data_IF_725277805526
#
_entry.id   IF_725277805526
#
_cell.length_a   1.000
_cell.length_b   1.000
_cell.length_c   1.000
_cell.angle_alpha   90.00
_cell.angle_beta   90.00
_cell.angle_gamma   90.00
#
_symmetry.space_group_name_H-M   'P 1'
#
loop_
_entity.id
_entity.type
_entity.pdbx_description
1 polymer ?
#
# COMPACT_ATOMS: atom_id res chain seq x y z
N UNK A 1 -10.75 -1.02 5.88
CA UNK A 1 -10.93 -0.08 4.67
C UNK A 1 -10.10 0.28 3.48
N UNK A 2 -10.85 -0.37 2.41
CA UNK A 2 -10.97 -0.95 1.18
C UNK A 2 -9.87 0.42 0.33
N UNK A 3 -10.30 -0.07 -0.74
CA UNK A 3 -9.76 1.25 -2.34
C UNK A 3 -10.78 1.91 -2.70
N UNK A 4 -11.69 1.64 -1.93
CA UNK A 4 -12.94 2.69 -3.09
C UNK A 4 -13.52 3.71 -2.53
N UNK A 5 -12.97 5.13 -1.32
CA UNK A 5 -12.79 5.71 -0.82
C UNK A 5 -11.67 6.41 -0.97
N UNK A 6 -11.58 7.58 -0.87
CA UNK A 6 -10.52 8.74 -0.95
C UNK A 6 -10.46 8.79 0.79
N UNK A 7 -9.17 8.89 1.19
CA UNK A 7 -8.76 9.41 2.76
C UNK A 7 -9.46 10.75 2.87
N UNK A 8 -9.31 11.35 3.86
CA UNK A 8 -9.75 12.81 4.04
C UNK A 8 -8.57 13.11 4.98
N UNK A 9 -7.33 12.43 4.94
CA UNK A 9 -6.32 12.96 5.93
C UNK A 9 -4.90 11.92 5.14
N UNK A 10 -3.98 12.79 4.62
CA UNK A 10 -2.81 11.66 4.74
C UNK A 10 -1.43 12.35 5.80
N UNK A 11 -1.22 10.74 6.47
CA UNK A 11 -0.19 11.61 7.74
C UNK A 11 -0.90 12.24 8.84
N UNK A 12 -1.96 12.13 8.79
CA UNK A 12 -2.63 13.34 9.57
C UNK A 12 -3.16 14.80 9.27
N UNK A 13 -2.46 14.66 7.85
CA UNK A 13 -3.03 16.37 7.61
C UNK A 13 -4.14 16.02 6.72
N UNK A 14 -5.17 16.84 6.92
CA UNK A 14 -6.36 16.90 6.38
C UNK A 14 -5.91 17.46 4.71
N UNK A 15 -6.41 16.32 3.64
CA UNK A 15 -6.31 16.70 2.69
C UNK A 15 -7.21 17.64 1.79
N UNK A 16 -6.89 19.02 1.16
CA UNK A 16 -7.62 19.59 0.13
C UNK A 16 -7.74 19.42 -1.38
N UNK A 17 -8.80 19.30 -1.77
CA UNK A 17 -9.12 18.83 -3.12
C UNK A 17 -8.82 20.24 -3.85
N UNK A 18 -7.70 19.78 -4.92
CA UNK A 18 -7.44 21.44 -5.58
C UNK A 18 -8.17 21.31 -6.91
N UNK A 19 -9.10 22.35 -6.89
CA UNK A 19 -9.63 23.55 -7.70
C UNK A 19 -9.65 24.71 -8.20
N UNK A 20 -8.96 25.07 -9.57
CA UNK A 20 -8.15 25.91 -10.11
C UNK A 20 -9.70 26.85 -10.38
N UNK A 21 -10.39 26.64 -10.46
CA UNK A 21 -12.04 28.00 -10.64
C UNK A 21 -12.23 28.24 -9.26
N UNK A 22 -11.75 27.49 -8.15
CA UNK A 22 -12.33 27.91 -6.41
C UNK A 22 -11.24 27.44 -5.73
N UNK A 23 -9.75 28.13 -5.71
CA UNK A 23 -8.42 27.56 -5.33
C UNK A 23 -8.87 27.61 -3.60
N UNK A 24 -8.84 26.66 -3.01
CA UNK A 24 -8.66 26.68 -1.16
C UNK A 24 -7.34 26.75 -0.94
N UNK A 25 -6.51 28.02 -0.55
CA UNK A 25 -5.44 28.62 -0.53
C UNK A 25 -4.60 27.85 1.15
N UNK A 26 -5.51 27.70 1.47
CA UNK A 26 -4.87 27.19 3.38
C UNK A 26 -4.81 25.90 3.43
N UNK A 27 -4.71 24.67 2.95
CA UNK A 27 -4.31 23.69 2.36
C UNK A 27 -3.06 23.81 2.91
N UNK A 28 -2.80 22.35 3.90
CA UNK A 28 -1.32 21.72 3.97
C UNK A 28 -0.80 20.65 3.38
N UNK A 29 -1.92 19.62 2.74
CA UNK A 29 -1.74 18.87 1.55
C UNK A 29 -3.18 18.66 0.75
N UNK A 30 -2.83 18.78 -0.59
CA UNK A 30 -3.84 18.69 -1.33
C UNK A 30 -3.82 17.49 -2.11
N UNK A 31 -4.88 17.12 -2.84
CA UNK A 31 -5.36 16.31 -3.76
C UNK A 31 -5.46 16.71 -5.06
N UNK A 32 -4.83 16.28 -6.29
CA UNK A 32 -5.13 16.06 -7.33
C UNK A 32 -5.62 15.30 -8.59
N UNK A 33 -6.61 15.27 -8.67
CA UNK A 33 -7.33 13.92 -9.72
C UNK A 33 -8.37 14.37 -10.80
N UNK A 34 -7.50 13.90 -11.75
CA UNK A 34 -8.80 14.55 -12.88
C UNK A 34 -10.05 13.67 -13.15
N UNK A 35 -11.12 14.06 -13.56
CA UNK A 35 -12.36 13.93 -13.74
C UNK A 35 -12.81 13.80 -15.49
N UNK A 36 -13.81 13.40 -15.43
CA UNK A 36 -14.67 12.94 -17.20
C UNK A 36 -14.31 14.69 -18.22
N UNK A 37 -14.95 15.22 -17.08
CA UNK A 37 -14.60 16.73 -17.93
C UNK A 37 -13.63 17.36 -18.16
N UNK A 38 -12.23 16.72 -17.36
CA UNK A 38 -11.03 17.42 -16.97
C UNK A 38 -10.79 16.25 -18.55
N UNK A 39 -10.93 15.40 -18.99
CA UNK A 39 -10.25 14.57 -19.71
C UNK A 39 -11.18 14.75 -21.31
N UNK A 40 -12.08 15.31 -21.34
CA UNK A 40 -12.86 15.86 -22.42
C UNK A 40 -12.47 17.63 -23.12
N UNK A 41 -11.73 18.27 -21.93
CA UNK A 41 -10.81 19.33 -22.29
C UNK A 41 -9.80 18.96 -22.48
N UNK A 42 -8.82 17.83 -22.24
CA UNK A 42 -7.54 17.71 -22.40
C UNK A 42 -6.59 18.12 -21.65
N UNK A 43 -7.19 18.46 -20.23
CA UNK A 43 -6.41 18.32 -19.10
C UNK A 43 -5.14 17.52 -19.16
N UNK A 44 -3.82 17.78 -18.47
CA UNK A 44 -3.28 16.54 -17.98
C UNK A 44 -2.95 16.91 -16.32
N UNK A 45 -2.91 15.83 -15.84
CA UNK A 45 -2.62 16.49 -14.51
C UNK A 45 -1.41 17.04 -14.17
N UNK A 46 -0.04 17.20 -14.87
CA UNK A 46 0.94 17.87 -14.80
C UNK A 46 0.67 19.01 -14.83
N UNK A 47 -0.16 19.98 -15.80
CA UNK A 47 -0.95 21.20 -16.07
C UNK A 47 -1.47 21.35 -14.82
N UNK A 48 -2.36 20.55 -14.50
CA UNK A 48 -3.08 20.98 -13.05
C UNK A 48 -2.18 20.81 -11.75
N UNK A 49 -1.10 20.53 -11.66
CA UNK A 49 0.11 20.62 -10.59
C UNK A 49 1.02 21.43 -10.64
N UNK A 50 1.13 22.08 -11.88
CA UNK A 50 1.68 23.74 -12.42
C UNK A 50 0.57 24.82 -11.69
N UNK A 51 -0.17 24.61 -12.44
CA UNK A 51 -1.03 25.53 -11.86
C UNK A 51 -1.68 25.46 -10.03
N UNK A 52 -1.76 24.43 -9.16
CA UNK A 52 -1.23 24.93 -8.32
C UNK A 52 0.30 24.97 -7.27
N UNK A 53 1.02 25.14 -8.41
CA UNK A 53 2.61 25.76 -7.58
C UNK A 53 2.25 26.80 -7.96
N UNK A 54 1.60 27.43 -9.13
CA UNK A 54 1.83 28.84 -8.92
C UNK A 54 0.92 29.99 -8.35
N UNK A 55 -0.25 29.13 -7.51
CA UNK A 55 -1.12 29.38 -6.65
C UNK A 55 -0.89 29.45 -5.55
N UNK A 56 -0.38 28.11 -4.78
CA UNK A 56 0.05 27.71 -3.68
C UNK A 56 1.92 27.87 -2.78
N UNK A 57 2.22 28.63 -2.41
CA UNK A 57 3.12 28.58 -2.04
C UNK A 57 4.08 27.08 -1.90
N UNK A 58 5.41 26.49 -2.31
CA UNK A 58 5.56 25.43 -1.91
C UNK A 58 5.91 24.95 -0.65
N UNK A 59 6.63 25.96 -0.20
CA UNK A 59 6.58 25.69 1.28
C UNK A 59 5.55 25.41 2.29
N UNK A 60 4.09 25.72 2.07
CA UNK A 60 3.02 25.44 3.06
C UNK A 60 2.71 23.47 2.49
N UNK A 61 2.89 23.08 1.27
CA UNK A 61 2.73 22.16 0.93
C UNK A 61 3.46 20.67 1.67
N UNK A 62 2.81 20.10 3.09
CA UNK A 62 3.39 19.01 3.36
C UNK A 62 3.17 17.80 2.59
N UNK A 63 1.92 18.00 2.54
CA UNK A 63 1.36 16.83 1.61
C UNK A 63 0.68 16.77 0.39
N UNK A 64 1.03 15.62 -0.42
CA UNK A 64 0.15 15.72 -1.71
C UNK A 64 0.09 14.52 -2.42
N UNK A 65 -1.38 14.48 -2.62
CA UNK A 65 -2.17 13.08 -2.95
C UNK A 65 -2.27 13.29 -4.81
N UNK A 66 -1.67 12.45 -5.50
CA UNK A 66 -1.71 12.02 -7.10
C UNK A 66 -2.90 11.28 -6.81
N UNK A 67 -3.94 11.92 -7.54
CA UNK A 67 -5.19 11.31 -7.55
C UNK A 67 -5.29 10.41 -9.44
N UNK A 68 -6.70 10.19 -9.33
CA UNK A 68 -6.86 9.80 -10.99
C UNK A 68 -5.90 10.44 -12.16
N UNK A 69 -5.56 10.22 -13.37
CA UNK A 69 -4.68 11.06 -13.92
C UNK A 69 -5.61 10.78 -15.31
N UNK A 70 -4.88 11.43 -16.63
CA UNK A 70 -5.33 11.29 -17.95
C UNK A 70 -5.15 9.69 -18.14
N UNK A 71 -6.38 8.72 -18.64
CA UNK A 71 -6.27 7.47 -18.92
C UNK A 71 -5.14 6.25 -17.95
N UNK A 72 -5.32 6.33 -16.90
CA UNK A 72 -4.71 5.17 -15.94
C UNK A 72 -4.31 4.52 -15.88
N UNK A 73 -5.43 4.13 -16.85
CA UNK A 73 -5.42 2.15 -17.54
C UNK A 73 -4.76 1.89 -18.81
N UNK A 74 -3.80 3.15 -19.37
CA UNK A 74 -3.18 3.16 -20.24
C UNK A 74 -1.42 3.12 -20.31
N UNK A 75 -0.78 2.79 -20.80
CA UNK A 75 0.76 2.46 -20.50
C UNK A 75 0.89 4.10 -21.54
N UNK A 76 0.58 5.27 -21.20
CA UNK A 76 1.04 6.00 -22.12
C UNK A 76 1.79 6.97 -21.66
N UNK A 77 2.95 6.68 -20.82
CA UNK A 77 3.76 7.92 -19.83
C UNK A 77 3.36 8.69 -19.28
N UNK A 78 1.81 8.79 -18.84
CA UNK A 78 1.16 9.97 -17.96
C UNK A 78 1.61 10.10 -16.26
N UNK A 79 1.95 8.64 -16.14
CA UNK A 79 2.57 8.29 -14.71
C UNK A 79 3.83 8.73 -14.54
N UNK A 80 5.09 8.88 -15.29
CA UNK A 80 6.08 9.03 -15.49
C UNK A 80 6.49 10.53 -15.92
N UNK A 81 5.36 11.26 -16.80
CA UNK A 81 5.46 12.53 -16.25
C UNK A 81 5.18 13.31 -15.22
N UNK A 82 4.31 12.56 -14.54
CA UNK A 82 3.79 12.98 -12.79
C UNK A 82 4.93 12.60 -11.70
N UNK A 83 5.82 11.74 -12.18
CA UNK A 83 7.10 11.69 -11.47
C UNK A 83 8.25 12.61 -11.71
N UNK A 84 8.34 12.88 -13.05
CA UNK A 84 9.42 13.40 -13.58
C UNK A 84 9.16 15.34 -13.40
N UNK A 85 7.50 15.69 -12.85
CA UNK A 85 7.24 16.57 -12.53
C UNK A 85 7.15 17.07 -11.00
N UNK A 86 7.19 15.73 -10.13
CA UNK A 86 7.22 16.35 -8.87
C UNK A 86 9.05 16.43 -8.75
N UNK A 87 9.54 15.42 -9.07
CA UNK A 87 10.99 15.71 -9.56
C UNK A 87 11.61 17.17 -9.42
N UNK A 88 11.19 17.24 -10.48
CA UNK A 88 11.54 18.98 -10.94
C UNK A 88 11.01 20.12 -10.02
N UNK A 89 9.96 19.75 -9.55
CA UNK A 89 9.25 20.82 -8.53
C UNK A 89 9.88 20.64 -6.98
N UNK A 90 10.55 19.78 -6.94
CA UNK A 90 11.39 19.28 -5.67
C UNK A 90 12.23 20.28 -4.65
N UNK A 91 12.92 20.89 -5.60
CA UNK A 91 13.42 22.29 -4.36
C UNK A 91 12.19 23.62 -4.34
N UNK A 92 10.92 23.22 -4.99
CA UNK A 92 9.51 24.34 -4.60
C UNK A 92 8.81 23.29 -3.43
N UNK A 93 8.87 22.94 -3.35
CA UNK A 93 8.47 21.77 -2.22
C UNK A 93 9.35 21.51 -1.07
N UNK A 94 9.92 22.20 -0.22
CA UNK A 94 10.70 21.37 0.53
C UNK A 94 10.34 21.08 2.26
N UNK A 95 9.16 21.07 1.96
CA UNK A 95 8.41 20.52 3.30
C UNK A 95 7.63 19.10 2.90
N UNK A 96 7.17 18.58 2.00
CA UNK A 96 6.69 18.09 1.51
C UNK A 96 7.34 16.52 2.19
N UNK A 97 6.72 16.11 2.97
CA UNK A 97 6.83 14.78 4.30
C UNK A 97 5.80 13.89 3.59
N UNK A 98 4.81 13.88 3.15
CA UNK A 98 3.59 13.21 2.91
C UNK A 98 2.95 12.93 1.03
N UNK A 99 3.15 11.64 0.93
CA UNK A 99 2.79 11.15 -0.68
C UNK A 99 2.38 10.04 -1.21
N UNK A 100 1.07 10.54 -1.55
CA UNK A 100 -0.06 8.76 -2.22
C UNK A 100 -0.01 9.49 -2.98
N UNK A 101 0.44 8.23 -4.36
CA UNK A 101 1.04 8.34 -5.88
C UNK A 101 0.06 7.11 -5.65
N UNK A 102 -1.08 7.86 -6.58
CA UNK A 102 -2.41 6.66 -7.37
C UNK A 102 -3.86 6.94 -6.27
N UNK A 103 -3.92 7.83 -5.73
CA UNK A 103 -5.23 7.72 -4.90
C UNK A 103 -6.27 7.56 -5.98
N UNK A 104 -6.51 6.33 -6.06
CA UNK A 104 -7.26 6.06 -7.44
C UNK A 104 -8.66 4.68 -7.10
N UNK A 105 -9.42 5.12 -7.01
CA UNK A 105 -10.54 4.08 -6.33
C UNK A 105 -11.11 3.65 -7.77
N UNK A 106 -11.68 1.80 -7.10
CA UNK A 106 -12.48 1.23 -8.15
C UNK A 106 -13.34 1.85 -9.04
N UNK A 107 -13.91 2.75 -8.45
CA UNK A 107 -14.58 3.59 -9.37
C UNK A 107 -14.18 4.21 -10.63
N UNK A 108 -13.07 4.47 -10.31
CA UNK A 108 -12.47 5.53 -11.62
C UNK A 108 -11.20 4.55 -12.38
N UNK A 109 -10.76 3.73 -11.91
CA UNK A 109 -9.47 2.59 -12.45
C UNK A 109 -9.86 1.55 -11.31
N UNK A 110 -10.18 0.05 -12.16
CA UNK A 110 -9.84 -1.01 -11.24
C UNK A 110 -8.49 -1.09 -10.88
N UNK A 111 -7.64 -1.92 -9.88
CA UNK A 111 -6.22 -1.20 -8.85
C UNK A 111 -5.73 -2.30 -9.95
N UNK A 112 -6.14 -3.27 -10.57
CA UNK A 112 -5.53 -4.14 -11.24
C UNK A 112 -5.17 -3.68 -12.93
N UNK A 113 -5.96 -2.68 -13.33
CA UNK A 113 -5.35 -1.87 -14.25
C UNK A 113 -4.33 -0.71 -14.50
N UNK A 114 -4.17 -0.15 -13.10
CA UNK A 114 -3.25 0.92 -13.12
C UNK A 114 -1.81 0.73 -13.60
N UNK A 115 -1.85 1.94 -14.63
CA UNK A 115 -0.47 1.76 -15.09
C UNK A 115 0.25 2.88 -14.34
N UNK A 116 1.26 2.53 -13.20
CA UNK A 116 2.56 2.78 -12.71
C UNK A 116 3.66 2.97 -13.71
N UNK A 117 4.11 3.60 -13.09
CA UNK A 117 5.91 3.78 -13.57
C UNK A 117 7.05 3.49 -12.22
N UNK A 118 8.41 3.65 -12.76
CA UNK A 118 9.59 3.95 -11.95
C UNK A 118 9.11 5.27 -10.79
N UNK A 119 8.85 4.86 -9.72
CA UNK A 119 9.01 6.16 -8.46
C UNK A 119 10.30 6.34 -8.02
N UNK A 120 11.17 5.24 -8.27
CA UNK A 120 12.23 5.65 -7.44
C UNK A 120 13.49 6.82 -7.52
N UNK A 121 12.84 7.75 -8.31
CA UNK A 121 13.11 9.21 -8.20
C UNK A 121 12.90 9.62 -6.47
N UNK A 122 11.89 9.69 -6.92
CA UNK A 122 10.99 10.02 -5.48
C UNK A 122 11.95 10.42 -4.38
N UNK A 123 12.51 8.90 -4.28
CA UNK A 123 13.31 8.77 -2.54
C UNK A 123 14.19 10.00 -2.67
N UNK A 124 15.24 10.07 -3.53
CA UNK A 124 16.02 11.09 -4.25
C UNK A 124 15.75 12.29 -3.64
N UNK A 125 14.31 12.83 -4.88
CA UNK A 125 13.94 13.83 -4.58
C UNK A 125 13.35 14.66 -3.30
N UNK A 126 12.82 13.79 -2.43
CA UNK A 126 12.38 14.35 -1.31
C UNK A 126 12.65 13.78 -0.07
N UNK A 127 13.79 14.46 0.70
CA UNK A 127 14.88 13.87 1.90
C UNK A 127 14.23 13.69 3.39
N UNK A 128 12.83 14.32 3.07
CA UNK A 128 12.29 14.25 3.99
C UNK A 128 10.93 13.56 4.36
N UNK A 129 10.61 13.44 3.26
CA UNK A 129 8.88 12.19 3.05
C UNK A 129 9.65 11.35 4.33
N UNK A 130 8.34 11.44 4.87
CA UNK A 130 8.50 10.84 6.18
C UNK A 130 7.06 9.49 6.19
N UNK A 131 5.73 9.63 4.89
CA UNK A 131 5.06 9.04 4.45
C UNK A 131 4.92 8.68 3.15
N UNK A 132 5.08 7.25 2.56
CA UNK A 132 4.59 6.91 0.97
C UNK A 132 3.84 5.84 1.08
N UNK A 133 2.47 6.25 0.34
CA UNK A 133 1.46 5.42 -0.03
C UNK A 133 1.29 5.18 -1.75
N UNK A 134 1.28 3.95 -2.53
CA UNK A 134 1.48 3.72 -3.69
C UNK A 134 0.09 2.56 -4.30
N UNK A 135 -0.31 3.11 -4.60
CA UNK A 135 -1.39 1.89 -5.67
C UNK A 135 -1.27 1.66 -6.89
N UNK A 136 -1.52 0.64 -7.44
CA UNK A 136 -1.42 -0.42 -8.75
C UNK A 136 -0.45 -0.85 -8.51
N UNK A 137 -0.26 -1.65 -9.58
CA UNK A 137 0.88 -3.15 -9.28
C UNK A 137 1.19 -2.57 -10.97
N UNK A 138 0.66 -2.64 -12.01
CA UNK A 138 0.76 -2.61 -13.46
C UNK A 138 1.92 -1.73 -13.94
N UNK A 139 3.16 -1.86 -14.26
CA UNK A 139 4.64 -0.69 -14.45
C UNK A 139 5.16 -0.42 -13.61
N UNK A 140 4.66 -0.79 -12.04
CA UNK A 140 5.32 0.10 -11.09
C UNK A 140 7.13 -0.53 -10.70
N UNK A 141 7.91 0.20 -10.80
CA UNK A 141 9.13 0.06 -9.90
C UNK A 141 9.71 0.99 -9.12
N UNK A 142 10.46 0.39 -7.96
CA UNK A 142 10.69 1.18 -6.92
C UNK A 142 12.37 1.16 -6.92
N UNK A 143 13.14 0.59 -7.58
CA UNK A 143 14.26 0.33 -7.82
C UNK A 143 15.23 -0.09 -5.96
N UNK A 144 16.09 0.61 -6.18
CA UNK A 144 16.62 0.30 -4.05
C UNK A 144 16.04 1.28 -3.50
N UNK A 145 15.37 1.08 -2.56
CA UNK A 145 14.66 1.69 -1.70
C UNK A 145 16.07 1.87 -0.39
N UNK A 146 16.15 3.03 -0.17
CA UNK A 146 17.08 3.80 0.49
C UNK A 146 16.49 5.00 1.14
N UNK A 147 16.25 5.09 2.23
CA UNK A 147 15.54 6.93 2.75
C UNK A 147 15.56 6.47 4.54
N UNK A 148 16.48 7.90 4.99
CA UNK A 148 16.61 7.98 6.41
C UNK A 148 15.48 8.56 6.94
N UNK A 149 14.32 8.94 6.41
CA UNK A 149 13.06 9.94 7.01
C UNK A 149 12.19 9.19 6.97
N UNK A 150 11.91 8.25 6.31
CA UNK A 150 10.55 7.44 5.85
C UNK A 150 10.28 6.50 6.70
N UNK A 151 9.08 6.57 7.48
CA UNK A 151 8.47 6.00 8.92
C UNK A 151 6.91 4.95 8.32
N UNK A 152 6.57 5.43 6.84
CA UNK A 152 5.74 4.51 6.68
C UNK A 152 5.91 4.49 5.27
N UNK A 153 5.63 3.03 4.61
CA UNK A 153 5.45 2.95 2.95
C UNK A 153 4.71 1.58 3.42
N UNK A 154 3.66 1.74 2.49
CA UNK A 154 2.24 1.50 1.56
C UNK A 154 2.52 1.40 0.52
N UNK A 155 2.27 -0.47 -0.03
CA UNK A 155 2.76 -0.33 -1.69
C UNK A 155 1.05 -1.06 -2.30
N UNK A 156 0.07 -0.94 -2.38
CA UNK A 156 -1.60 -1.98 -2.65
C UNK A 156 -1.02 -2.03 -4.28
N UNK A 157 -1.53 -3.19 -4.62
CA UNK A 157 -1.80 -3.70 -5.67
C UNK A 157 -2.66 -5.14 -5.61
N UNK A 158 -3.56 -5.12 -6.80
CA UNK A 158 -4.12 -6.71 -7.04
C UNK A 158 -3.22 -7.72 -7.55
N UNK A 159 -2.24 -7.30 -8.19
CA UNK A 159 -1.07 -8.31 -8.09
C UNK A 159 0.45 -7.58 -7.78
N UNK A 160 0.84 -7.87 -6.94
CA UNK A 160 2.17 -7.05 -7.32
C UNK A 160 3.58 -7.99 -7.40
N UNK A 161 4.20 -7.35 -8.60
CA UNK A 161 5.22 -8.12 -9.21
C UNK A 161 6.43 -8.26 -7.98
N UNK A 162 6.82 -9.14 -8.23
CA UNK A 162 7.77 -10.11 -7.40
C UNK A 162 9.24 -8.75 -7.13
N UNK A 163 9.77 -8.55 -7.83
CA UNK A 163 10.81 -7.53 -8.23
C UNK A 163 10.37 -6.65 -7.28
N UNK A 164 9.44 -5.66 -7.21
CA UNK A 164 8.91 -4.88 -5.80
C UNK A 164 8.83 -5.51 -4.47
N UNK A 165 8.01 -6.89 -4.31
CA UNK A 165 8.21 -7.15 -3.27
C UNK A 165 9.77 -7.33 -2.67
N UNK A 166 10.85 -8.29 -3.19
CA UNK A 166 11.79 -8.18 -3.20
C UNK A 166 13.00 -6.41 -2.80
N UNK A 167 12.16 -5.64 -3.43
CA UNK A 167 12.98 -4.16 -3.35
C UNK A 167 12.58 -3.58 -2.06
N UNK A 168 11.21 -4.16 -1.67
CA UNK A 168 10.41 -3.49 -0.75
C UNK A 168 11.40 -3.94 0.71
N UNK A 169 11.20 -5.72 0.75
CA UNK A 169 11.87 -6.54 1.76
C UNK A 169 13.66 -6.03 1.78
N UNK A 170 13.97 -5.75 0.34
CA UNK A 170 15.54 -5.44 1.09
C UNK A 170 15.82 -3.85 1.11
N UNK A 171 15.06 -3.26 1.42
CA UNK A 171 15.42 -1.46 1.79
C UNK A 171 16.03 -1.39 2.63
N UNK A 172 16.45 0.00 2.54
CA UNK A 172 17.37 0.64 4.09
C UNK A 172 16.73 1.49 4.20
N UNK A 173 15.55 1.13 5.74
CA UNK A 173 14.79 2.47 5.88
C UNK A 173 14.78 2.57 7.54
N UNK A 174 15.86 2.77 8.06
CA UNK A 174 16.32 2.93 9.59
C UNK A 174 15.11 3.39 9.93
N UNK A 175 14.33 4.65 9.82
CA UNK A 175 13.08 5.37 10.61
C UNK A 175 11.41 4.34 10.44
N UNK A 176 11.71 3.29 9.78
CA UNK A 176 10.31 3.03 9.27
C UNK A 176 9.72 2.31 10.48
N UNK A 177 8.35 2.98 10.88
CA UNK A 177 7.65 2.49 11.81
C UNK A 177 6.42 1.48 11.34
N UNK A 178 5.84 1.67 9.78
CA UNK A 178 4.78 1.21 9.18
C UNK A 178 5.32 0.82 7.91
N UNK A 179 5.25 -0.47 7.66
CA UNK A 179 5.24 -1.59 6.33
C UNK A 179 4.18 -2.08 5.78
N UNK A 180 3.35 -1.85 4.76
CA UNK A 180 2.58 -1.90 4.32
C UNK A 180 3.11 -3.40 2.81
N UNK A 181 2.57 -4.24 2.74
CA UNK A 181 2.60 -5.31 1.20
C UNK A 181 1.45 -5.54 1.05
N UNK A 182 0.64 -5.23 -0.15
CA UNK A 182 -0.19 -6.41 -0.67
C UNK A 182 0.04 -7.14 -2.00
N UNK A 183 -0.02 -7.82 -1.56
CA UNK A 183 0.63 -9.03 -2.28
C UNK A 183 -0.09 -9.31 -3.67
N UNK A 184 -1.41 -9.21 -3.44
CA UNK A 184 -2.35 -9.81 -4.09
C UNK A 184 -2.62 -10.94 -5.10
N UNK A 185 -2.76 -11.45 -6.09
CA UNK A 185 -3.30 -12.55 -7.45
C UNK A 185 -2.28 -13.23 -8.47
N UNK A 186 -1.61 -13.81 -8.33
CA UNK A 186 -1.35 -14.20 -9.92
C UNK A 186 -2.42 -14.07 -11.03
N UNK A 187 -3.61 -13.91 -10.77
CA UNK A 187 -4.86 -13.46 -11.84
C UNK A 187 -4.02 -12.37 -12.00
N UNK A 188 -3.88 -11.02 -11.46
CA UNK A 188 -3.44 -10.10 -11.48
C UNK A 188 -2.19 -9.31 -11.65
N UNK A 189 -1.36 -9.88 -12.00
CA UNK A 189 0.48 -9.96 -12.24
C UNK A 189 0.88 -10.12 -11.00
N UNK A 190 0.47 -10.73 -9.63
CA UNK A 190 1.35 -11.40 -8.70
C UNK A 190 2.12 -12.39 -8.92
N UNK A 191 3.66 -12.65 -8.89
CA UNK A 191 4.31 -13.83 -9.03
C UNK A 191 5.09 -13.92 -7.54
N UNK A 192 4.87 -13.19 -6.27
CA UNK A 192 5.33 -13.46 -4.96
C UNK A 192 5.52 -14.88 -4.86
N UNK A 193 6.51 -15.55 -4.00
CA UNK A 193 6.50 -16.73 -3.39
C UNK A 193 7.52 -16.04 -1.90
N UNK A 194 7.49 -17.07 -0.83
CA UNK A 194 7.19 -16.94 0.15
C UNK A 194 9.27 -16.77 0.63
N UNK A 195 9.59 -17.12 -0.28
CA UNK A 195 10.62 -16.67 -0.59
C UNK A 195 11.07 -15.81 -0.50
N UNK A 196 10.53 -14.51 -1.22
CA UNK A 196 10.57 -12.91 -1.74
C UNK A 196 10.51 -11.56 -0.45
N UNK A 197 9.77 -12.69 0.71
CA UNK A 197 9.66 -11.75 1.72
C UNK A 197 10.44 -12.60 2.62
N UNK A 198 11.23 -13.61 2.99
CA UNK A 198 12.28 -13.97 3.45
C UNK A 198 13.05 -13.11 4.68
N UNK A 199 13.77 -12.15 3.06
CA UNK A 199 14.64 -10.84 4.07
C UNK A 199 13.80 -9.91 4.90
N UNK A 200 12.57 -9.47 5.09
CA UNK A 200 11.96 -9.20 5.63
C UNK A 200 11.55 -9.58 7.36
N UNK A 201 11.51 -11.11 7.00
CA UNK A 201 11.50 -11.87 8.06
C UNK A 201 12.00 -11.90 9.40
N UNK A 202 13.34 -11.86 8.30
CA UNK A 202 14.54 -12.28 9.39
C UNK A 202 15.10 -10.16 9.90
N UNK A 203 14.32 -9.59 9.99
CA UNK A 203 14.21 -8.53 10.69
C UNK A 203 15.56 -7.47 10.43
N UNK A 204 16.73 -7.52 8.91
CA UNK A 204 17.05 -6.89 8.88
C UNK A 204 16.77 -5.45 8.29
N UNK A 205 17.44 -4.53 8.25
CA UNK A 205 16.93 -3.03 7.74
C UNK A 205 16.20 -2.20 8.52
N UNK A 206 14.72 -2.86 8.95
CA UNK A 206 13.93 -1.95 9.60
C UNK A 206 13.75 -1.53 11.58
N UNK A 207 15.09 -1.24 11.86
CA UNK A 207 15.19 -1.55 12.88
C UNK A 207 13.96 -0.75 14.18
N UNK A 208 13.36 0.33 13.92
CA UNK A 208 12.11 0.76 14.13
C UNK A 208 11.15 0.14 13.63
N UNK A 209 10.47 -0.83 13.74
CA UNK A 209 9.33 -0.89 12.87
C UNK A 209 8.53 -1.99 13.69
N UNK A 210 7.51 -1.23 13.66
CA UNK A 210 6.11 -1.67 14.79
C UNK A 210 5.14 -2.42 14.36
N UNK A 211 4.59 -1.43 12.63
CA UNK A 211 3.62 -2.66 11.92
C UNK A 211 4.02 -2.78 10.60
N UNK A 212 3.43 -4.68 10.67
CA UNK A 212 4.16 -5.03 9.83
C UNK A 212 2.48 -5.99 8.90
N UNK A 213 2.23 -5.41 7.63
CA UNK A 213 0.88 -5.88 6.50
C UNK A 213 1.82 -6.40 5.28
N UNK A 214 1.34 -7.90 5.70
CA UNK A 214 1.90 -8.85 4.39
C UNK A 214 -0.08 -8.88 3.96
N UNK A 215 -0.61 -7.74 3.33
CA UNK A 215 -2.18 -7.96 3.38
C UNK A 215 -2.28 -8.80 1.93
N UNK A 216 -3.95 -9.38 1.67
CA UNK A 216 -4.27 -8.93 0.29
C UNK A 216 -3.50 -10.45 -0.53
N UNK A 217 -3.26 -11.09 0.03
CA UNK A 217 -2.27 -12.27 -0.46
C UNK A 217 -3.27 -13.41 -0.74
N UNK A 218 -3.01 -14.11 -1.84
CA UNK A 218 -3.24 -16.05 -2.17
C UNK A 218 -2.56 -16.66 -1.56
N UNK A 219 -1.16 -16.79 -1.28
CA UNK A 219 -0.02 -17.47 -0.70
C UNK A 219 0.00 -16.83 0.82
N UNK A 220 -1.14 -16.52 1.75
CA UNK A 220 -0.96 -16.13 3.28
C UNK A 220 -0.75 -17.71 4.23
N UNK A 221 -1.40 -18.62 3.97
CA UNK A 221 -1.11 -19.74 3.91
C UNK A 221 0.33 -20.65 4.36
N UNK A 222 1.04 -20.03 3.43
CA UNK A 222 2.39 -20.38 2.81
C UNK A 222 3.21 -19.64 3.59
N UNK A 223 3.02 -17.94 3.76
CA UNK A 223 3.36 -17.30 4.85
C UNK A 223 3.85 -17.38 6.15
N UNK A 224 2.56 -17.51 6.33
CA UNK A 224 1.89 -17.38 8.23
C UNK A 224 2.78 -18.21 8.91
N UNK A 225 3.35 -19.72 8.36
CA UNK A 225 4.26 -20.07 9.03
C UNK A 225 5.74 -19.82 9.30
N UNK A 226 6.12 -19.02 8.02
CA UNK A 226 7.51 -18.64 8.31
C UNK A 226 6.97 -17.15 8.95
N UNK A 227 6.53 -16.49 9.02
CA UNK A 227 5.90 -15.21 9.74
C UNK A 227 6.22 -15.50 11.08
N UNK A 228 5.24 -16.62 11.34
CA UNK A 228 5.13 -17.01 13.19
C UNK A 228 6.02 -17.40 13.97
N UNK A 229 7.37 -17.83 12.98
CA UNK A 229 8.77 -18.22 13.34
C UNK A 229 9.85 -17.30 13.24
N UNK A 230 9.38 -15.88 12.40
CA UNK A 230 10.52 -14.69 12.18
C UNK A 230 10.89 -14.31 13.29
N UNK A 231 12.35 -13.86 13.43
CA UNK A 231 12.55 -12.89 14.32
C UNK A 231 11.87 -11.44 14.70
N UNK A 232 11.28 -10.99 13.11
CA UNK A 232 11.14 -9.59 13.12
C UNK A 232 9.24 -9.70 14.30
N UNK A 233 8.73 -10.70 14.31
CA UNK A 233 7.34 -10.82 15.09
C UNK A 233 8.10 -10.70 16.72
N UNK A 234 9.48 -11.05 17.07
CA UNK A 234 9.50 -10.23 18.23
C UNK A 234 9.51 -9.08 18.61
N UNK A 235 9.22 -8.21 17.74
CA UNK A 235 9.68 -6.31 17.97
C UNK A 235 8.63 -5.85 17.23
N UNK A 236 7.95 -6.52 16.39
CA UNK A 236 6.63 -5.85 16.05
C UNK A 236 5.53 -5.47 17.66
N UNK A 237 4.62 -4.68 16.99
CA UNK A 237 3.22 -4.74 17.81
C UNK A 237 2.17 -5.15 17.17
N UNK A 238 2.07 -4.67 15.76
CA UNK A 238 0.98 -4.92 14.55
C UNK A 238 1.35 -6.20 13.95
N UNK A 239 1.16 -7.46 13.58
CA UNK A 239 0.99 -8.08 12.84
C UNK A 239 -0.33 -8.17 11.99
N UNK A 240 -0.41 -7.74 10.65
CA UNK A 240 -1.73 -7.91 9.48
C UNK A 240 -1.54 -9.02 8.58
N UNK A 241 -2.13 -9.90 8.46
CA UNK A 241 -2.08 -10.74 7.07
C UNK A 241 -3.96 -10.93 6.51
N UNK A 242 -4.39 -9.58 7.01
CA UNK A 242 -6.14 -9.70 6.34
C UNK A 242 -6.23 -9.74 4.81
N UNK A 243 -7.01 -9.74 4.51
CA UNK A 243 -7.49 -9.73 3.28
C UNK A 243 -7.88 -10.56 2.22
N UNK A 244 -6.54 -11.44 2.78
CA UNK A 244 -6.34 -12.78 2.14
C UNK A 244 -6.81 -13.73 2.36
N UNK A 245 -6.49 -14.68 1.72
CA UNK A 245 -7.06 -16.09 1.68
C UNK A 245 -6.92 -17.26 2.95
N UNK A 246 -6.18 -16.92 4.33
CA UNK A 246 -6.02 -17.46 5.46
C UNK A 246 -6.87 -18.00 5.56
N UNK A 247 -6.65 -19.56 5.66
CA UNK A 247 -7.38 -20.95 6.30
C UNK A 247 -7.12 -21.20 7.67
N UNK A 248 -7.42 -22.24 8.08
CA UNK A 248 -7.16 -23.08 9.11
C UNK A 248 -5.85 -23.39 9.29
N UNK A 249 -5.05 -23.96 8.40
CA UNK A 249 -4.05 -24.28 7.53
C UNK A 249 -2.81 -23.70 8.04
N UNK A 250 -2.90 -22.31 7.13
CA UNK A 250 -1.97 -21.23 7.80
C UNK A 250 -2.13 -20.68 9.47
N UNK A 251 -3.67 -20.17 9.53
CA UNK A 251 -3.60 -19.99 11.36
C UNK A 251 -3.22 -20.56 12.40
N UNK A 252 -3.48 -22.00 12.21
CA UNK A 252 -2.56 -22.68 13.18
C UNK A 252 -1.46 -22.65 13.01
N UNK A 253 -0.66 -22.24 12.55
CA UNK A 253 0.84 -21.75 12.82
C UNK A 253 1.04 -20.56 13.34
N UNK A 254 0.45 -19.51 13.16
CA UNK A 254 0.26 -18.31 14.09
C UNK A 254 -0.06 -18.94 15.77
N UNK A 255 -1.43 -19.33 15.46
CA UNK A 255 -1.91 -20.23 17.21
C UNK A 255 -0.74 -20.46 17.61
N UNK A 256 0.39 -21.40 17.13
CA UNK A 256 1.25 -21.82 17.68
C UNK A 256 2.31 -21.37 18.19
N UNK A 257 2.68 -20.11 17.60
CA UNK A 257 3.76 -19.10 17.98
C UNK A 257 3.72 -18.31 19.26
N UNK A 258 4.44 -18.81 20.25
CA UNK A 258 4.78 -17.69 20.97
C UNK A 258 5.27 -16.37 20.67
N UNK A 259 5.64 -15.66 19.54
CA UNK A 259 5.49 -14.25 19.13
C UNK A 259 4.87 -13.60 19.14
N UNK A 260 3.93 -14.34 18.32
CA UNK A 260 2.51 -14.01 18.03
C UNK A 260 1.63 -13.82 19.33
N UNK A 261 1.80 -14.71 19.72
CA UNK A 261 0.67 -14.56 21.77
C UNK A 261 1.55 -13.10 22.10
N UNK A 262 2.25 -12.44 21.88
CA UNK A 262 3.03 -11.20 22.59
C UNK A 262 2.75 -10.05 21.74
N UNK A 263 2.44 -9.75 20.90
CA UNK A 263 1.33 -9.30 20.00
C UNK A 263 1.23 -8.27 20.92
N UNK A 264 0.77 -6.53 20.11
CA UNK A 264 -0.31 -5.76 21.01
C UNK A 264 -1.62 -6.54 20.35
N UNK A 265 -1.43 -6.47 18.74
CA UNK A 265 -2.64 -6.71 17.64
C UNK A 265 -2.36 -8.11 16.51
N UNK A 266 -3.24 -8.80 16.39
CA UNK A 266 -3.01 -9.68 15.17
C UNK A 266 -4.30 -9.38 14.82
N UNK A 267 -4.15 -9.05 12.98
CA UNK A 267 -4.93 -8.40 12.05
C UNK A 267 -5.22 -9.63 11.38
N UNK A 268 -6.48 -10.35 11.13
CA UNK A 268 -6.73 -11.19 10.53
C UNK A 268 -7.95 -11.16 9.45
N UNK A 269 -8.55 -9.73 9.71
CA UNK A 269 -9.88 -9.47 8.99
C UNK A 269 -10.08 -9.80 7.36
N UNK A 270 -11.13 -10.29 6.72
CA UNK A 270 -11.16 -10.79 5.53
C UNK A 270 -10.24 -12.33 5.57
N UNK A 271 -11.13 -12.99 5.97
CA UNK A 271 -9.99 -14.40 5.92
C UNK A 271 -11.21 -15.82 5.49
N UNK A 272 -10.54 -16.96 5.58
CA UNK A 272 -11.63 -18.39 5.54
C UNK A 272 -10.94 -19.08 6.59
N UNK A 273 -10.96 -18.81 7.89
CA UNK A 273 -10.63 -19.36 8.87
C UNK A 273 -12.47 -20.14 9.35
N UNK A 274 -12.18 -21.13 9.98
CA UNK A 274 -13.44 -21.52 10.61
C UNK A 274 -13.94 -20.96 11.93
N UNK A 275 -15.10 -21.13 12.23
CA UNK A 275 -15.21 -20.65 13.74
C UNK A 275 -14.61 -21.41 14.83
N UNK A 276 -14.39 -22.45 14.53
CA UNK A 276 -13.66 -23.37 15.54
C UNK A 276 -12.21 -22.71 15.63
N UNK A 277 -11.52 -22.09 14.89
CA UNK A 277 -10.21 -22.02 15.01
C UNK A 277 -10.66 -20.37 14.93
N UNK A 278 -11.30 -19.47 14.78
CA UNK A 278 -11.99 -18.49 15.53
C UNK A 278 -12.01 -18.44 16.93
N UNK A 279 -12.56 -19.21 17.36
CA UNK A 279 -12.52 -19.00 18.99
C UNK A 279 -11.65 -19.56 19.63
N UNK A 280 -10.49 -20.11 18.57
CA UNK A 280 -9.11 -20.42 19.37
C UNK A 280 -8.24 -19.35 19.22
N UNK A 281 -8.33 -18.60 18.15
CA UNK A 281 -7.44 -17.26 17.88
C UNK A 281 -7.75 -16.32 18.86
N UNK A 282 -9.33 -15.87 19.23
CA UNK A 282 -9.49 -15.35 19.74
C UNK A 282 -9.10 -15.45 21.20
N UNK A 283 -8.36 -16.64 22.14
CA UNK A 283 -7.67 -16.50 22.69
C UNK A 283 -6.49 -16.59 22.61
N UNK A 284 -5.81 -16.21 22.04
CA UNK A 284 -4.35 -16.45 21.91
C UNK A 284 -3.52 -15.65 22.59
N UNK A 285 -4.08 -14.03 22.92
CA UNK A 285 -3.45 -12.94 23.58
C UNK A 285 -3.71 -11.60 23.62
N UNK A 286 -3.24 -11.29 21.99
CA UNK A 286 -3.57 -10.10 21.59
C UNK A 286 -4.53 -9.75 21.55
N UNK A 287 -4.93 -8.12 21.24
CA UNK A 287 -6.35 -7.78 20.32
C UNK A 287 -6.02 -8.58 19.22
N UNK A 288 -7.20 -9.55 18.54
CA UNK A 288 -6.91 -10.16 17.50
C UNK A 288 -8.33 -9.81 17.00
N UNK A 289 -8.15 -9.35 15.06
CA UNK A 289 -9.48 -8.51 14.74
C UNK A 289 -9.95 -9.99 13.58
N UNK A 290 -11.17 -10.34 13.59
CA UNK A 290 -11.26 -11.68 12.94
C UNK A 290 -12.80 -11.38 12.58
N UNK A 291 -13.20 -10.07 12.23
CA UNK A 291 -13.86 -9.23 11.16
C UNK A 291 -13.60 -10.11 9.49
N UNK A 292 -15.51 -10.25 9.24
CA UNK A 292 -15.23 -10.08 7.77
C UNK A 292 -14.59 -11.95 7.61
N UNK A 293 -15.58 -12.51 8.14
CA UNK A 293 -15.55 -14.11 7.85
C UNK A 293 -16.07 -14.41 6.19
N UNK A 294 -15.40 -15.28 5.66
CA UNK A 294 -15.72 -15.47 4.02
C UNK A 294 -15.70 -16.66 3.60
N UNK A 295 -16.68 -17.12 3.19
CA UNK A 295 -17.16 -18.37 2.84
C UNK A 295 -16.47 -19.11 1.58
N UNK A 296 -15.82 -20.21 1.81
CA UNK A 296 -15.50 -20.97 0.08
C UNK A 296 -16.34 -21.05 -0.93
N UNK A 297 -16.29 -20.56 -2.22
CA UNK A 297 -16.87 -21.05 -3.37
C UNK A 297 -16.56 -22.60 -4.03
N UNK A 298 -17.95 -22.56 -4.24
CA UNK A 298 -17.96 -24.28 -4.28
C UNK A 298 -18.85 -24.41 -5.22
N UNK A 299 -18.47 -24.23 -6.71
CA UNK A 299 -18.76 -24.32 -7.58
C UNK A 299 -19.21 -25.99 -8.48
N UNK A 300 -19.62 -27.10 -7.14
CA UNK A 300 -20.04 -28.10 -7.53
C UNK A 300 -19.31 -29.10 -8.25
N UNK A 301 -18.21 -28.46 -9.13
CA UNK A 301 -16.96 -29.30 -9.69
C UNK A 301 -15.83 -30.07 -8.51
N UNK A 302 -16.07 -29.33 -7.84
CA UNK A 302 -15.02 -29.40 -6.54
C UNK A 302 -14.09 -29.14 -6.17
N UNK A 303 -13.66 -28.03 -7.10
CA UNK A 303 -12.66 -26.81 -6.81
C UNK A 303 -13.40 -26.21 -6.11
N UNK A 304 -12.00 -25.65 -4.85
CA UNK A 304 -12.44 -24.64 -3.48
C UNK A 304 -12.07 -23.42 -4.13
N UNK A 305 -12.99 -22.22 -4.45
CA UNK A 305 -12.14 -21.13 -4.98
C UNK A 305 -12.28 -20.23 -3.13
N UNK A 306 -11.17 -19.34 -3.50
CA UNK A 306 -11.03 -18.15 -2.48
C UNK A 306 -10.39 -16.88 -3.19
N UNK A 307 -10.74 -15.67 -2.95
CA UNK A 307 -10.26 -14.75 -3.58
C UNK A 307 -9.14 -14.19 -2.31
N UNK A 308 -8.99 -12.51 -2.72
CA UNK A 308 -8.49 -12.05 -1.76
C UNK A 308 -9.44 -10.79 -2.14
N UNK A 309 -9.34 -9.64 -1.18
CA UNK A 309 -10.56 -8.96 -0.72
C UNK A 309 -9.98 -7.53 -1.93
N UNK A 310 -9.44 -7.52 -2.87
CA UNK A 310 -9.01 -6.23 -3.55
C UNK A 310 -7.94 -7.15 -4.72
N UNK A 311 -8.51 -8.09 -5.80
CA UNK A 311 -8.00 -8.54 -6.70
C UNK A 311 -7.80 -7.49 -7.69
N UNK A 312 -9.17 -7.03 -8.49
CA UNK A 312 -9.30 -6.18 -9.54
C UNK A 312 -9.35 -4.92 -9.54
#
# INVERSE_FOLDING_TARGET
MGIYEHPDTIDGIRITAWDAEKPDLTGEAYSIALDYDDGVRGATWVDTFAGLLEAVPGEQIQGMVVGCWEEAYDANGAAEAIVEALVSASEQLPNLRALFFGDITGEECEISWIQQTDISPLFGAFPKLEYLRVRGGGGLAVGSIRHASLKTLIVEAGGLPSAVVRACCAADLPALEHLEIWLGTAEYGGDATPEDVAPLLAGQGFPSLRYLGLRDSEIVDQIAPLVASAPIVERIQVLDLSLGTLTDAGAQALLESPAVAKLQKLDLHHHYCSDAMMERLAKLGPEVDLDDQEETDDDGDGDVWRYVAVSE
#
